data_IF_397058937248
#
_entry.id   IF_397058937248
#
_cell.length_a   1.000
_cell.length_b   1.000
_cell.length_c   1.000
_cell.angle_alpha   90.00
_cell.angle_beta   90.00
_cell.angle_gamma   90.00
#
_symmetry.space_group_name_H-M   'P 1'
#
loop_
_entity.id
_entity.type
_entity.pdbx_description
1 polymer ?
#
# COMPACT_ATOMS: atom_id res chain seq x y z
N UNK A 1 -33.52 49.76 12.87
CA UNK A 1 -33.09 51.17 11.97
C UNK A 1 -32.00 50.58 10.82
N UNK A 2 -32.51 51.21 10.40
CA UNK A 2 -32.28 50.55 8.61
C UNK A 2 -30.76 50.95 7.75
N UNK A 3 -29.93 50.28 7.21
CA UNK A 3 -29.01 50.47 5.98
C UNK A 3 -27.87 51.18 5.89
N UNK A 4 -26.45 50.66 5.47
CA UNK A 4 -26.45 51.46 4.02
C UNK A 4 -25.52 50.13 3.17
N UNK A 5 -25.70 50.42 1.67
CA UNK A 5 -25.11 49.69 0.84
C UNK A 5 -24.33 50.81 0.20
N UNK A 6 -22.89 50.67 -0.03
CA UNK A 6 -21.66 50.50 -1.52
C UNK A 6 -20.82 49.99 -1.59
N UNK A 7 -21.07 49.10 -2.45
CA UNK A 7 -20.73 48.87 -3.99
C UNK A 7 -19.16 49.39 -4.61
N UNK A 8 -18.36 48.75 -5.39
CA UNK A 8 -17.82 48.84 -6.16
C UNK A 8 -16.19 48.85 -5.80
N UNK A 9 -15.54 48.36 -6.65
CA UNK A 9 -15.13 48.61 -8.19
C UNK A 9 -13.83 47.30 -8.17
N UNK A 10 -14.25 46.54 -9.45
CA UNK A 10 -13.34 45.78 -10.39
C UNK A 10 -12.49 46.55 -10.93
N UNK A 11 -11.35 46.21 -11.19
CA UNK A 11 -10.32 46.80 -12.33
C UNK A 11 -9.81 45.98 -13.18
N UNK A 12 -10.15 45.90 -14.43
CA UNK A 12 -9.63 45.16 -15.47
C UNK A 12 -8.79 46.41 -16.27
N UNK A 13 -7.49 46.49 -16.73
CA UNK A 13 -7.11 47.01 -17.31
C UNK A 13 -6.40 46.59 -18.61
N UNK A 14 -7.04 46.12 -19.33
CA UNK A 14 -6.81 45.28 -21.30
C UNK A 14 -5.80 46.85 -21.75
N UNK A 15 -4.80 46.54 -22.61
CA UNK A 15 -4.91 46.98 -23.33
C UNK A 15 -4.06 45.85 -24.76
N UNK A 16 -4.74 45.64 -25.91
CA UNK A 16 -3.95 44.83 -26.98
C UNK A 16 -2.90 46.08 -27.51
N UNK A 17 -1.88 45.25 -28.52
CA UNK A 17 -1.65 45.54 -29.91
C UNK A 17 -0.98 44.00 -30.65
N UNK A 18 -1.62 43.93 -31.52
CA UNK A 18 -1.10 43.04 -32.49
C UNK A 18 -1.05 43.89 -34.11
N UNK A 19 -0.77 43.36 -35.20
CA UNK A 19 -0.06 42.27 -35.47
C UNK A 19 1.05 42.58 -36.90
N UNK A 20 1.92 42.10 -37.03
CA UNK A 20 1.67 41.50 -38.63
C UNK A 20 2.93 40.39 -38.90
N UNK A 21 3.00 39.71 -39.77
CA UNK A 21 4.07 38.77 -41.37
C UNK A 21 3.28 37.48 -41.04
N UNK A 22 2.45 36.59 -41.69
CA UNK A 22 2.43 35.98 -42.90
C UNK A 22 3.66 34.88 -43.12
N UNK A 23 3.01 33.86 -43.32
CA UNK A 23 3.30 32.83 -44.19
C UNK A 23 5.34 32.27 -44.64
N UNK A 24 4.99 30.95 -44.10
CA UNK A 24 5.64 30.14 -45.62
C UNK A 24 5.38 28.64 -44.94
N UNK A 25 4.83 27.57 -45.87
CA UNK A 25 4.59 26.64 -45.91
C UNK A 25 5.98 25.46 -45.86
N UNK A 26 5.38 24.53 -45.34
CA UNK A 26 5.28 22.84 -45.93
C UNK A 26 4.85 22.16 -45.04
N UNK A 27 3.77 21.27 -45.76
CA UNK A 27 3.53 20.08 -45.39
C UNK A 27 3.86 19.00 -45.35
N UNK A 28 4.41 17.96 -44.31
CA UNK A 28 5.07 17.06 -44.38
C UNK A 28 4.13 15.51 -43.57
N UNK A 29 3.43 15.59 -44.57
CA UNK A 29 2.25 14.19 -44.57
C UNK A 29 3.77 12.84 -44.61
N UNK A 30 3.92 11.85 -43.77
CA UNK A 30 4.01 10.57 -43.38
C UNK A 30 3.53 10.04 -42.27
N UNK A 31 1.94 8.75 -42.96
CA UNK A 31 1.44 8.54 -41.96
C UNK A 31 2.67 6.85 -41.89
N UNK A 32 3.70 6.60 -40.47
CA UNK A 32 3.00 4.75 -40.16
C UNK A 32 2.84 4.35 -38.43
N UNK A 33 2.48 3.83 -38.64
CA UNK A 33 2.38 2.47 -37.58
C UNK A 33 2.59 3.08 -36.04
N UNK A 34 1.41 2.70 -35.83
CA UNK A 34 1.45 2.34 -34.04
C UNK A 34 2.52 1.12 -33.99
N UNK A 35 3.08 1.34 -33.03
CA UNK A 35 3.79 0.29 -32.07
C UNK A 35 3.28 -0.20 -31.14
N UNK A 36 2.05 -0.85 -31.33
CA UNK A 36 1.58 -1.21 -30.16
C UNK A 36 2.62 -2.45 -30.29
N UNK A 37 3.87 -2.25 -29.86
CA UNK A 37 4.70 -3.89 -29.44
C UNK A 37 3.55 -4.31 -28.04
N UNK A 38 3.33 -5.72 -28.02
CA UNK A 38 3.28 -6.80 -27.33
C UNK A 38 3.95 -6.17 -26.27
N UNK A 39 3.39 -5.62 -25.11
CA UNK A 39 4.38 -5.73 -23.72
C UNK A 39 4.01 -7.26 -23.32
N UNK A 40 4.59 -8.17 -23.26
CA UNK A 40 5.10 -9.29 -22.78
C UNK A 40 5.13 -9.11 -21.22
N UNK A 41 4.41 -8.17 -21.06
CA UNK A 41 4.33 -8.05 -19.29
C UNK A 41 3.89 -9.40 -19.07
N UNK A 42 4.62 -10.55 -18.97
CA UNK A 42 4.80 -12.14 -18.40
C UNK A 42 4.38 -11.04 -17.03
N UNK A 43 3.03 -11.43 -16.54
CA UNK A 43 2.70 -11.04 -15.43
C UNK A 43 2.95 -11.87 -13.70
N UNK A 44 3.72 -11.49 -13.37
CA UNK A 44 3.30 -12.37 -12.63
C UNK A 44 2.18 -12.32 -11.18
N UNK A 45 1.63 -13.50 -11.29
CA UNK A 45 0.62 -14.03 -10.68
C UNK A 45 0.45 -13.96 -9.63
N UNK A 46 0.78 -12.79 -8.51
CA UNK A 46 0.19 -12.70 -7.48
C UNK A 46 -1.06 -13.19 -6.96
N UNK A 47 -1.26 -13.79 -5.75
CA UNK A 47 -2.96 -14.20 -4.94
C UNK A 47 -2.93 -14.22 -3.86
N UNK A 48 -3.78 -13.49 -2.93
CA UNK A 48 -4.29 -13.88 -1.87
C UNK A 48 -4.82 -14.31 -1.29
N UNK A 49 -5.04 -15.44 -0.71
CA UNK A 49 -5.26 -16.92 -0.27
C UNK A 49 -5.84 -16.81 1.07
N UNK A 50 -6.88 -16.98 1.64
CA UNK A 50 -7.37 -17.16 3.39
C UNK A 50 -6.13 -18.28 3.64
N UNK A 51 -6.02 -17.65 4.69
CA UNK A 51 -5.06 -18.47 6.06
C UNK A 51 -6.23 -19.61 6.42
N UNK A 52 -7.41 -19.53 6.40
CA UNK A 52 -8.38 -20.57 6.98
C UNK A 52 -8.64 -21.60 5.52
N UNK A 53 -7.68 -21.18 4.49
CA UNK A 53 -8.56 -22.54 3.13
C UNK A 53 -7.00 -23.21 2.77
N UNK A 54 -6.15 -22.88 4.02
CA UNK A 54 -4.81 -23.43 3.31
C UNK A 54 -4.15 -24.31 4.59
N UNK A 55 -4.11 -26.03 4.42
CA UNK A 55 -3.79 -26.78 6.18
C UNK A 55 -2.02 -26.30 6.33
N UNK A 56 -1.47 -25.65 5.43
CA UNK A 56 0.28 -25.27 5.54
C UNK A 56 0.13 -23.53 5.53
N UNK A 57 -0.56 -22.90 6.44
CA UNK A 57 -1.06 -22.09 6.87
C UNK A 57 -0.29 -21.46 8.40
N UNK A 58 -0.24 -22.18 8.84
CA UNK A 58 0.24 -22.07 10.47
C UNK A 58 1.82 -22.19 10.11
N UNK A 59 2.34 -23.20 9.57
CA UNK A 59 3.57 -22.89 9.53
C UNK A 59 4.28 -22.02 8.52
N UNK A 60 4.10 -21.32 7.64
CA UNK A 60 3.91 -20.22 6.98
C UNK A 60 4.16 -19.44 7.85
N UNK A 61 3.37 -19.09 8.75
CA UNK A 61 2.89 -18.02 9.59
C UNK A 61 3.76 -17.97 11.00
N UNK A 62 4.00 -18.97 11.27
CA UNK A 62 5.26 -19.36 12.16
C UNK A 62 7.08 -18.79 11.78
N UNK A 63 7.18 -19.39 10.65
CA UNK A 63 8.23 -19.43 9.80
C UNK A 63 8.04 -17.77 9.78
N UNK A 64 7.49 -16.74 9.34
CA UNK A 64 7.37 -15.00 9.36
C UNK A 64 7.33 -14.75 10.46
N UNK A 65 7.16 -15.38 11.85
CA UNK A 65 7.47 -14.82 13.37
C UNK A 65 8.73 -15.17 13.34
N UNK A 66 9.41 -16.21 13.54
CA UNK A 66 11.16 -16.73 13.27
C UNK A 66 12.03 -15.34 12.74
N UNK A 67 11.44 -15.05 11.39
CA UNK A 67 12.19 -13.93 10.51
C UNK A 67 12.14 -12.77 11.41
N UNK A 68 11.68 -12.22 12.14
CA UNK A 68 11.39 -11.10 12.92
C UNK A 68 12.28 -10.57 13.76
N UNK A 69 13.12 -9.52 13.47
CA UNK A 69 14.16 -9.17 14.27
C UNK A 69 13.68 -8.20 15.49
N UNK A 70 14.27 -7.59 16.16
CA UNK A 70 13.61 -6.95 17.80
C UNK A 70 12.87 -6.02 17.19
N UNK A 71 13.37 -5.13 16.08
CA UNK A 71 13.03 -3.96 15.23
C UNK A 71 11.97 -4.10 14.44
N UNK A 72 11.71 -4.93 13.83
CA UNK A 72 10.68 -5.20 13.62
C UNK A 72 8.87 -5.82 14.43
N UNK A 73 9.12 -6.18 15.88
CA UNK A 73 8.48 -6.05 16.45
C UNK A 73 7.45 -5.38 17.48
N UNK A 74 6.08 -5.33 17.64
CA UNK A 74 5.67 -3.82 18.00
C UNK A 74 5.14 -4.41 19.29
N UNK A 75 4.51 -5.76 19.44
CA UNK A 75 3.49 -6.51 20.77
C UNK A 75 4.26 -7.42 21.23
N UNK A 76 5.36 -7.80 21.00
CA UNK A 76 5.82 -9.49 21.85
C UNK A 76 7.19 -9.38 21.99
N UNK A 77 7.88 -9.91 23.04
CA UNK A 77 9.58 -9.67 22.79
C UNK A 77 9.69 -11.02 22.28
N UNK A 78 9.30 -12.30 22.83
CA UNK A 78 8.96 -13.43 22.90
C UNK A 78 8.35 -14.66 21.51
N UNK A 79 9.09 -15.39 21.07
CA UNK A 79 8.37 -16.22 19.83
C UNK A 79 7.34 -17.49 20.86
N UNK A 80 5.99 -17.00 20.25
CA UNK A 80 5.07 -17.90 21.04
C UNK A 80 5.49 -19.74 21.06
N UNK A 81 5.13 -20.33 22.01
CA UNK A 81 5.13 -21.97 21.51
C UNK A 81 4.60 -22.42 20.26
N UNK A 82 4.28 -23.51 20.08
CA UNK A 82 3.55 -24.08 18.45
C UNK A 82 1.84 -23.74 18.89
N UNK A 83 1.58 -24.50 20.19
CA UNK A 83 0.16 -24.46 20.56
C UNK A 83 -0.25 -23.01 20.83
N UNK A 84 0.12 -22.76 21.39
CA UNK A 84 -0.16 -21.25 21.32
C UNK A 84 -0.24 -20.22 20.33
N UNK A 85 0.84 -20.58 19.44
CA UNK A 85 0.44 -19.85 18.23
C UNK A 85 -0.96 -20.70 17.15
N UNK A 86 -1.42 -22.25 17.46
CA UNK A 86 -2.62 -22.82 16.91
C UNK A 86 -3.73 -22.18 17.28
N UNK A 87 -3.46 -21.90 18.53
CA UNK A 87 -4.86 -21.39 19.82
C UNK A 87 -5.05 -19.58 19.13
N UNK A 88 -3.77 -18.72 18.59
CA UNK A 88 -4.21 -17.62 18.03
C UNK A 88 -4.65 -17.42 16.78
N UNK A 89 -4.45 -18.74 15.79
CA UNK A 89 -5.02 -18.77 14.35
C UNK A 89 -6.65 -19.03 14.72
N UNK A 90 -6.87 -20.54 15.69
CA UNK A 90 -8.23 -21.03 15.63
C UNK A 90 -9.01 -19.83 16.39
N UNK A 91 -8.28 -18.83 16.70
CA UNK A 91 -9.03 -17.52 17.61
C UNK A 91 -9.54 -16.93 16.46
N UNK A 92 -9.35 -16.55 15.08
CA UNK A 92 -9.74 -15.71 14.23
C UNK A 92 -9.61 -14.27 14.42
N UNK A 93 -8.18 -13.43 14.91
CA UNK A 93 -7.98 -12.53 15.35
C UNK A 93 -8.13 -11.20 14.36
N UNK A 94 -8.15 -11.52 13.26
CA UNK A 94 -8.45 -10.71 12.28
C UNK A 94 -9.48 -10.51 11.17
N UNK A 95 -9.84 -9.19 10.74
CA UNK A 95 -11.14 -9.14 9.61
C UNK A 95 -11.14 -10.34 8.68
N UNK A 96 -9.82 -9.96 7.90
CA UNK A 96 -9.46 -11.17 6.94
C UNK A 96 -7.69 -11.10 6.98
N UNK A 97 -7.52 -12.08 6.09
CA UNK A 97 -5.87 -12.94 6.51
C UNK A 97 -5.87 -13.40 5.63
N UNK A 98 -4.93 -13.38 5.08
CA UNK A 98 -4.46 -13.95 3.50
C UNK A 98 -2.83 -14.83 3.86
N UNK A 99 -2.43 -15.59 3.20
CA UNK A 99 -1.08 -15.73 2.48
C UNK A 99 -0.95 -14.71 1.40
N UNK A 100 0.24 -14.34 0.94
CA UNK A 100 0.69 -13.60 -0.35
C UNK A 100 1.57 -14.72 -1.38
N UNK A 101 0.69 -15.04 -1.49
CA UNK A 101 1.36 -16.66 -2.81
C UNK A 101 1.35 -16.18 -4.48
N UNK A 102 2.87 -16.43 -4.77
CA UNK A 102 3.58 -16.72 -5.94
C UNK A 102 3.74 -17.46 -6.37
N UNK A 103 3.17 -17.76 -7.78
CA UNK A 103 3.52 -19.40 -8.48
C UNK A 103 3.44 -20.40 -7.32
N UNK A 104 2.49 -20.79 -7.04
CA UNK A 104 1.98 -21.35 -5.90
C UNK A 104 2.50 -21.31 -4.27
N UNK A 105 3.98 -20.59 -4.67
CA UNK A 105 4.78 -20.66 -3.46
C UNK A 105 4.40 -19.61 -2.19
N UNK A 106 4.32 -19.54 -1.32
CA UNK A 106 3.66 -18.62 0.26
C UNK A 106 4.93 -17.91 0.11
N UNK A 107 4.95 -16.84 -0.07
CA UNK A 107 6.20 -15.18 0.21
C UNK A 107 5.96 -14.58 1.50
N UNK A 108 4.51 -14.15 1.93
CA UNK A 108 4.52 -13.94 3.11
C UNK A 108 2.90 -13.77 3.68
N UNK A 109 2.41 -13.24 4.20
CA UNK A 109 1.12 -12.76 4.59
C UNK A 109 0.39 -11.40 4.74
N UNK A 110 -0.59 -11.48 5.02
CA UNK A 110 -1.04 -9.69 5.09
C UNK A 110 -2.67 -9.73 6.09
N UNK A 111 -2.88 -9.42 6.85
CA UNK A 111 -3.94 -9.25 7.73
C UNK A 111 -4.72 -7.78 7.57
N UNK A 112 -5.67 -7.40 7.84
CA UNK A 112 -6.66 -6.60 8.08
C UNK A 112 -7.27 -6.78 9.27
N UNK A 113 -6.66 -5.39 10.40
CA UNK A 113 -7.70 -5.59 11.88
C UNK A 113 -8.93 -5.28 11.74
N UNK A 114 -9.92 -5.69 12.88
CA UNK A 114 -11.65 -4.65 12.61
C UNK A 114 -11.21 -3.00 12.81
N UNK A 115 -10.48 -2.41 13.77
CA UNK A 115 -10.13 -1.24 13.12
C UNK A 115 -9.00 -0.76 12.21
N UNK A 116 -9.31 -1.33 10.97
CA UNK A 116 -8.68 -1.28 9.62
C UNK A 116 -6.94 -1.02 10.00
N UNK A 117 -6.50 -1.95 10.39
CA UNK A 117 -5.18 -1.95 10.62
C UNK A 117 -4.50 -2.79 9.35
N UNK A 118 -3.70 -2.93 9.05
CA UNK A 118 -2.92 -3.85 7.98
C UNK A 118 -1.38 -3.72 8.47
N UNK A 119 -1.59 -5.41 8.40
CA UNK A 119 -0.11 -5.48 8.80
C UNK A 119 0.40 -6.56 7.67
N UNK A 120 1.59 -6.42 7.16
CA UNK A 120 2.27 -7.48 6.19
C UNK A 120 3.54 -7.32 6.46
N UNK A 121 3.50 -8.52 6.30
CA UNK A 121 4.98 -9.61 6.16
C UNK A 121 5.56 -10.72 4.87
N UNK A 122 6.20 -10.06 3.89
CA UNK A 122 7.37 -10.98 3.28
C UNK A 122 8.87 -11.39 3.85
N UNK A 123 8.39 -12.78 3.87
CA UNK A 123 9.65 -13.74 3.89
C UNK A 123 10.96 -12.74 3.49
N UNK A 124 12.25 -13.40 4.09
CA UNK A 124 13.48 -12.68 4.00
C UNK A 124 13.98 -12.94 2.05
N UNK A 125 13.56 -13.94 2.08
CA UNK A 125 13.96 -14.28 0.61
C UNK A 125 13.36 -14.12 -0.58
N UNK A 126 12.11 -13.49 -0.12
CA UNK A 126 11.21 -13.07 -1.15
C UNK A 126 11.60 -11.45 -0.90
N UNK A 127 11.87 -10.61 -0.32
CA UNK A 127 12.17 -9.51 -0.07
C UNK A 127 12.38 -8.35 -1.14
N UNK A 128 12.51 -6.84 -1.73
CA UNK A 128 12.44 -6.04 -2.67
C UNK A 128 12.24 -6.47 -3.38
N UNK A 129 11.07 -7.71 -4.02
CA UNK A 129 10.30 -7.62 -5.16
C UNK A 129 9.00 -7.17 -5.50
N UNK A 130 8.71 -6.64 -4.44
CA UNK A 130 7.21 -6.30 -4.65
C UNK A 130 5.96 -6.33 -4.21
N UNK A 131 6.14 -7.53 -3.57
CA UNK A 131 5.09 -8.40 -3.01
C UNK A 131 4.01 -7.76 -1.88
N UNK A 132 4.82 -6.79 -0.74
CA UNK A 132 4.10 -6.02 -0.27
C UNK A 132 3.46 -5.26 -0.57
N UNK A 133 3.79 -4.29 -1.21
CA UNK A 133 3.36 -3.48 -1.78
C UNK A 133 2.07 -3.58 -2.95
N UNK A 134 2.32 -4.58 -4.04
CA UNK A 134 1.12 -5.50 -4.31
C UNK A 134 -0.03 -5.66 -3.36
N UNK A 135 0.23 -6.67 -2.42
CA UNK A 135 -0.55 -7.42 -1.38
C UNK A 135 -1.56 -5.72 -0.43
N UNK A 136 -0.61 -5.25 -0.68
CA UNK A 136 -1.73 -3.97 0.37
C UNK A 136 -2.29 -3.25 -0.79
N UNK A 137 -2.30 -2.81 -1.91
CA UNK A 137 -2.92 -2.89 -3.10
C UNK A 137 -4.02 -3.68 -3.14
N UNK A 138 -3.55 -4.59 -3.28
CA UNK A 138 -5.20 -5.72 -3.21
C UNK A 138 -6.03 -5.71 -2.29
N UNK A 139 -5.57 -5.96 -0.80
CA UNK A 139 -5.67 -6.17 0.55
C UNK A 139 -7.21 -4.43 0.40
N UNK A 140 -6.46 -3.33 -0.06
CA UNK A 140 -7.17 -2.17 -0.11
C UNK A 140 -8.33 -1.94 -1.34
N UNK A 141 -8.42 -2.91 -2.36
CA UNK A 141 -9.47 -2.88 -3.40
C UNK A 141 -10.56 -3.84 -2.70
N UNK A 142 -9.89 -4.81 -2.60
CA UNK A 142 -11.14 -6.21 -1.49
C UNK A 142 -11.56 -5.62 -0.43
N UNK A 143 -11.07 -4.28 0.65
CA UNK A 143 -11.61 -4.26 1.20
C UNK A 143 -11.49 -2.49 1.43
N UNK A 144 -12.55 -2.14 0.53
CA UNK A 144 -12.47 -0.70 0.92
C UNK A 144 -12.86 -0.22 2.35
N UNK A 145 -12.00 1.12 2.73
CA UNK A 145 -12.20 1.75 3.55
C UNK A 145 -12.15 3.58 3.45
N UNK A 146 -12.44 3.76 4.26
CA UNK A 146 -12.09 5.45 4.55
C UNK A 146 -10.53 6.18 4.87
N UNK A 147 -9.98 4.79 5.57
CA UNK A 147 -8.84 4.92 6.89
C UNK A 147 -8.26 3.36 6.77
N UNK A 148 -7.10 3.36 6.39
CA UNK A 148 -6.52 2.73 7.13
C UNK A 148 -5.14 2.75 7.92
N UNK A 149 -4.51 2.13 8.71
CA UNK A 149 -3.78 2.17 9.67
C UNK A 149 -2.83 1.47 9.06
N UNK A 150 -1.10 1.93 9.77
CA UNK A 150 -0.38 0.74 9.82
C UNK A 150 0.77 1.01 11.33
N UNK A 151 0.73 0.08 12.33
CA UNK A 151 1.18 0.11 13.35
C UNK A 151 3.14 -0.40 13.24
N UNK A 152 4.10 0.50 13.33
CA UNK A 152 5.52 0.48 12.85
C UNK A 152 6.51 0.47 14.17
N UNK A 153 7.11 0.18 14.64
CA UNK A 153 7.92 0.36 15.51
C UNK A 153 8.94 1.40 15.03
N UNK A 154 9.12 2.24 16.01
CA UNK A 154 10.25 3.45 15.18
C UNK A 154 10.84 3.31 15.39
N UNK A 155 11.64 1.90 15.61
CA UNK A 155 13.35 1.69 14.79
C UNK A 155 13.19 0.85 13.58
N UNK A 156 12.07 0.67 13.01
CA UNK A 156 11.97 -0.31 11.74
C UNK A 156 11.52 1.02 10.61
N UNK A 157 13.14 1.96 10.45
CA UNK A 157 13.04 2.85 9.32
C UNK A 157 12.76 2.61 8.01
N UNK A 158 12.76 0.92 7.52
CA UNK A 158 12.28 0.77 6.35
C UNK A 158 11.01 0.79 6.30
N UNK A 159 10.27 0.11 7.25
CA UNK A 159 8.97 -0.06 7.10
C UNK A 159 8.43 1.14 7.24
N UNK A 160 8.64 2.25 7.70
CA UNK A 160 8.28 3.55 7.99
C UNK A 160 8.43 4.35 6.42
N UNK A 161 9.74 4.18 5.86
CA UNK A 161 9.77 4.49 4.66
C UNK A 161 8.75 3.92 3.51
N UNK A 162 8.52 2.75 3.59
CA UNK A 162 7.84 1.63 2.50
C UNK A 162 6.23 2.56 2.73
N UNK A 163 5.72 2.71 3.91
CA UNK A 163 4.36 3.17 4.07
C UNK A 163 3.98 4.47 3.53
N UNK A 164 4.94 5.15 3.93
CA UNK A 164 5.17 6.47 3.53
C UNK A 164 5.10 6.71 1.97
N UNK A 165 5.79 5.54 0.97
CA UNK A 165 6.02 5.57 -0.18
C UNK A 165 4.68 5.33 -0.86
N UNK A 166 3.72 4.33 0.04
CA UNK A 166 2.34 4.40 -0.58
C UNK A 166 1.34 5.55 0.06
N UNK A 167 1.67 6.63 0.74
CA UNK A 167 1.01 7.83 1.18
C UNK A 167 0.42 7.45 2.28
N UNK A 168 0.96 6.68 3.12
CA UNK A 168 0.56 6.70 4.35
C UNK A 168 1.24 7.89 5.18
N UNK A 169 0.84 8.37 5.94
CA UNK A 169 1.66 9.69 7.10
C UNK A 169 1.40 9.45 8.44
N UNK A 170 2.83 10.06 9.22
CA UNK A 170 2.66 9.94 10.94
C UNK A 170 1.53 10.50 11.10
N UNK A 171 0.50 9.56 12.09
CA UNK A 171 0.07 10.42 13.01
C UNK A 171 -0.18 10.60 14.74
N UNK A 172 0.76 9.54 14.89
CA UNK A 172 0.81 8.83 16.32
C UNK A 172 1.88 8.34 17.06
N UNK A 173 2.44 8.47 18.30
CA UNK A 173 3.25 7.40 18.82
C UNK A 173 2.87 7.38 20.32
N UNK A 174 3.30 5.79 20.49
CA UNK A 174 2.63 4.91 21.95
C UNK A 174 3.81 4.81 22.49
N UNK A 175 4.01 5.13 23.76
CA UNK A 175 5.02 4.88 25.01
C UNK A 175 4.53 4.33 25.81
N UNK A 176 5.25 3.26 26.37
CA UNK A 176 4.92 2.13 27.59
C UNK A 176 6.10 2.83 28.67
N UNK A 177 5.13 2.62 30.06
CA UNK A 177 6.25 2.79 31.57
C UNK A 177 6.58 1.62 31.22
N UNK A 178 7.37 0.89 31.70
CA UNK A 178 8.47 -0.06 32.29
C UNK A 178 8.47 0.10 33.95
#
# INVERSE_FOLDING_TARGET
>A
MPGTRVRSACRCSSTCRTPTSIASSRRCTTSARAADGPTDTEGFVMKLVDVYEVDEAPEVLYRLMEERTPEVNISHRALPDWDTHLAFIASRPYEAWFLIVDDDSPVGAIYLSKTSEIGVFVLNAHRGKGYGKTAIEMLMEKYPRERFLANINPANERSIEFFRSLGFVHIQNTYEKR
#
